data_IF_269865287060
#
_entry.id   IF_269865287060
#
_cell.length_a   1.000
_cell.length_b   1.000
_cell.length_c   1.000
_cell.angle_alpha   90.00
_cell.angle_beta   90.00
_cell.angle_gamma   90.00
#
_symmetry.space_group_name_H-M   'P 1'
#
loop_
_entity.id
_entity.type
_entity.pdbx_description
1 polymer ?
#
# COMPACT_ATOMS: atom_id res chain seq x y z
N UNK A 1 21.12 -23.89 5.82
CA UNK A 1 22.44 -23.63 5.24
C UNK A 1 23.30 -23.04 4.36
N UNK A 2 23.94 -21.76 4.61
CA UNK A 2 24.59 -20.86 3.65
C UNK A 2 26.03 -20.96 4.11
N UNK A 3 26.80 -20.42 3.22
CA UNK A 3 28.80 -20.39 3.34
C UNK A 3 28.36 -19.26 3.48
N UNK A 4 29.74 -18.75 4.06
CA UNK A 4 29.88 -16.95 4.47
C UNK A 4 30.99 -16.18 3.51
N UNK A 5 30.47 -15.75 2.58
CA UNK A 5 31.81 -15.03 2.29
C UNK A 5 32.06 -13.98 2.80
N UNK A 6 33.45 -13.42 1.75
CA UNK A 6 34.20 -12.17 2.52
C UNK A 6 33.33 -11.00 2.64
N UNK A 7 32.18 -10.79 2.14
CA UNK A 7 31.41 -10.09 2.04
C UNK A 7 29.92 -9.88 2.69
N UNK A 8 30.33 -10.76 3.24
CA UNK A 8 28.55 -11.82 4.71
C UNK A 8 28.10 -12.49 3.56
N UNK A 9 27.00 -12.80 4.10
CA UNK A 9 25.61 -14.20 3.46
C UNK A 9 25.25 -13.44 2.08
N UNK A 10 24.98 -14.25 1.26
CA UNK A 10 24.30 -13.61 0.36
C UNK A 10 22.58 -15.22 0.43
N UNK A 11 22.00 -14.14 0.52
CA UNK A 11 20.33 -15.41 0.26
C UNK A 11 19.12 -14.73 -0.36
N UNK A 12 19.36 -15.35 -1.83
CA UNK A 12 18.35 -14.90 -2.10
C UNK A 12 17.80 -13.41 -3.02
N UNK A 13 19.34 -12.66 -3.51
CA UNK A 13 19.78 -12.32 -4.09
C UNK A 13 19.88 -10.76 -3.18
N UNK A 14 20.02 -11.20 -1.62
CA UNK A 14 20.34 -9.96 -0.27
C UNK A 14 21.41 -10.48 -0.09
N UNK A 15 22.03 -9.31 0.42
CA UNK A 15 23.15 -9.02 0.80
C UNK A 15 23.20 -9.42 2.87
N UNK A 16 23.59 -9.53 3.62
CA UNK A 16 23.42 -9.19 4.63
C UNK A 16 25.01 -9.45 5.43
N UNK A 17 24.98 -8.23 6.76
CA UNK A 17 26.72 -7.89 7.02
C UNK A 17 26.37 -7.34 8.25
N UNK A 18 26.95 -7.78 8.91
CA UNK A 18 27.43 -7.35 10.67
C UNK A 18 28.79 -7.14 10.57
N UNK A 19 29.30 -6.06 11.91
CA UNK A 19 30.53 -6.48 11.83
C UNK A 19 31.02 -7.60 13.08
N UNK A 20 30.21 -7.59 13.69
CA UNK A 20 30.30 -9.11 14.52
C UNK A 20 30.67 -10.60 13.46
N UNK A 21 30.32 -10.23 12.16
CA UNK A 21 31.10 -11.23 11.11
C UNK A 21 32.52 -11.35 11.08
N UNK A 22 33.06 -10.28 11.31
CA UNK A 22 34.55 -10.33 10.93
C UNK A 22 35.75 -11.18 11.63
N UNK A 23 35.51 -11.91 12.77
CA UNK A 23 35.89 -12.68 13.16
C UNK A 23 35.89 -14.18 12.85
N UNK A 24 34.63 -14.39 12.36
CA UNK A 24 34.07 -15.60 11.18
C UNK A 24 34.40 -15.49 9.85
N UNK A 25 34.52 -14.18 9.31
CA UNK A 25 35.35 -14.29 8.10
C UNK A 25 36.72 -14.50 7.79
N UNK A 26 37.45 -13.87 9.10
CA UNK A 26 39.13 -13.91 9.10
C UNK A 26 39.26 -15.65 9.29
N UNK A 27 38.28 -16.40 9.69
CA UNK A 27 38.74 -18.07 9.81
C UNK A 27 37.50 -18.60 9.29
N UNK A 28 36.87 -18.12 7.52
CA UNK A 28 35.82 -18.78 6.91
C UNK A 28 36.16 -20.48 6.56
N UNK A 29 37.76 -20.42 6.27
CA UNK A 29 37.97 -22.09 6.05
C UNK A 29 37.68 -22.96 7.16
N UNK A 30 37.37 -22.75 8.69
CA UNK A 30 37.44 -23.55 9.56
C UNK A 30 35.60 -23.91 9.36
N UNK A 31 34.66 -23.33 9.21
CA UNK A 31 33.75 -23.23 8.65
C UNK A 31 32.68 -23.45 7.58
N UNK A 32 32.65 -24.67 6.91
CA UNK A 32 31.82 -24.47 5.65
C UNK A 32 30.34 -24.10 5.04
N UNK A 33 29.50 -23.97 6.25
CA UNK A 33 28.55 -23.23 6.48
C UNK A 33 27.61 -23.09 7.53
N UNK A 34 27.04 -22.21 7.84
CA UNK A 34 26.08 -21.57 8.60
C UNK A 34 24.48 -22.05 8.55
N UNK A 35 24.13 -21.97 10.29
CA UNK A 35 22.41 -22.36 10.41
C UNK A 35 22.54 -20.93 10.13
N UNK A 36 21.09 -20.62 9.77
CA UNK A 36 20.39 -19.27 9.19
C UNK A 36 19.02 -19.81 9.56
N UNK A 37 18.25 -18.90 10.29
CA UNK A 37 17.18 -18.84 10.23
C UNK A 37 17.02 -17.54 9.93
N UNK A 38 15.10 -16.98 9.48
CA UNK A 38 14.52 -15.76 9.09
C UNK A 38 13.25 -15.95 9.54
N UNK A 39 12.35 -14.65 9.35
CA UNK A 39 11.41 -14.70 9.92
C UNK A 39 10.51 -14.20 7.95
N UNK A 40 9.82 -14.98 7.31
CA UNK A 40 8.53 -14.75 6.40
C UNK A 40 8.05 -13.05 5.86
N UNK A 41 8.04 -12.78 6.99
CA UNK A 41 7.22 -11.58 7.48
C UNK A 41 8.00 -10.13 7.11
N UNK A 42 9.44 -10.44 7.62
CA UNK A 42 10.49 -9.68 7.51
C UNK A 42 11.47 -10.59 6.89
N UNK A 43 12.30 -10.32 6.24
CA UNK A 43 13.19 -10.79 5.59
C UNK A 43 14.72 -9.92 5.55
N UNK A 44 14.81 -8.24 6.62
CA UNK A 44 15.43 -6.86 6.79
C UNK A 44 16.65 -7.75 7.84
N UNK A 45 16.43 -8.54 8.57
CA UNK A 45 17.07 -9.73 9.56
C UNK A 45 17.39 -10.90 8.99
N UNK A 46 18.71 -11.82 9.61
CA UNK A 46 18.74 -13.45 9.39
C UNK A 46 18.95 -13.38 11.04
N UNK A 47 18.62 -14.35 11.14
CA UNK A 47 19.59 -14.98 12.69
C UNK A 47 20.75 -16.35 12.32
N UNK A 48 22.06 -16.10 12.78
CA UNK A 48 22.80 -17.02 12.13
C UNK A 48 23.45 -17.59 13.38
N UNK A 49 23.07 -19.06 13.64
CA UNK A 49 23.76 -19.65 14.86
C UNK A 49 25.39 -19.95 14.50
N UNK A 50 26.18 -19.45 15.75
CA UNK A 50 27.27 -19.31 15.98
C UNK A 50 27.73 -20.95 15.53
N UNK A 51 29.17 -20.98 14.89
CA UNK A 51 29.47 -22.12 14.93
C UNK A 51 29.40 -23.02 16.06
N UNK A 52 29.99 -22.63 17.21
CA UNK A 52 29.75 -23.08 18.57
C UNK A 52 28.86 -23.93 18.96
N UNK A 53 27.93 -23.20 18.45
CA UNK A 53 26.69 -23.49 18.42
C UNK A 53 25.46 -22.72 19.76
N UNK A 54 26.06 -21.92 20.56
CA UNK A 54 25.69 -21.35 21.44
C UNK A 54 24.45 -20.62 21.42
N UNK A 55 24.93 -18.80 20.63
CA UNK A 55 23.83 -18.02 20.52
C UNK A 55 23.59 -17.70 19.06
N UNK A 56 22.70 -16.91 18.64
CA UNK A 56 22.07 -16.78 17.42
C UNK A 56 22.94 -15.37 17.10
N UNK A 57 23.78 -14.64 16.34
CA UNK A 57 23.69 -13.43 16.10
C UNK A 57 22.83 -13.06 15.04
N UNK A 58 22.43 -12.03 15.14
CA UNK A 58 21.63 -10.98 14.18
C UNK A 58 22.08 -9.98 13.53
N UNK A 59 21.85 -10.47 12.14
CA UNK A 59 22.53 -9.67 10.78
C UNK A 59 21.40 -9.00 9.91
N UNK A 60 21.20 -8.04 10.03
CA UNK A 60 20.85 -7.04 9.35
C UNK A 60 20.98 -7.46 7.20
N UNK A 61 19.91 -6.87 6.80
CA UNK A 61 20.96 -6.42 5.33
C UNK A 61 22.52 -5.30 5.22
N UNK A 62 23.14 -5.98 4.11
CA UNK A 62 24.44 -5.08 4.20
C UNK A 62 24.54 -3.39 3.88
N UNK A 63 23.16 -3.13 3.09
CA UNK A 63 22.62 -1.63 2.86
C UNK A 63 21.28 -1.49 3.95
N UNK A 64 21.58 -0.84 4.89
CA UNK A 64 20.68 -0.64 5.82
C UNK A 64 19.60 0.64 5.24
N UNK A 65 19.72 1.49 4.36
CA UNK A 65 18.69 2.12 3.64
C UNK A 65 17.14 1.51 2.64
N UNK A 66 17.75 -0.04 2.75
CA UNK A 66 16.83 -1.18 2.18
C UNK A 66 15.44 -1.02 3.24
N UNK A 67 14.17 -1.13 2.94
CA UNK A 67 12.92 -1.16 3.34
C UNK A 67 12.97 -2.68 3.67
N UNK A 68 11.71 -2.78 4.75
CA UNK A 68 11.55 -4.00 5.58
C UNK A 68 10.83 -4.88 4.21
N UNK A 69 11.16 -6.27 4.15
CA UNK A 69 10.04 -6.91 3.03
C UNK A 69 10.04 -8.08 3.23
N UNK A 70 8.43 -8.03 2.65
CA UNK A 70 8.44 -9.98 3.36
C UNK A 70 8.97 -10.84 1.93
N UNK A 71 9.44 -12.13 2.83
CA UNK A 71 9.82 -13.06 1.63
C UNK A 71 8.98 -13.01 0.13
N UNK A 72 7.60 -13.27 0.86
CA UNK A 72 6.38 -13.38 -0.18
C UNK A 72 6.88 -12.02 -1.40
N UNK A 73 6.93 -10.93 -1.12
CA UNK A 73 7.14 -9.61 -2.05
C UNK A 73 8.57 -10.47 -2.71
N UNK A 74 9.58 -10.52 -2.15
CA UNK A 74 10.70 -10.77 -2.36
C UNK A 74 10.80 -12.14 -3.63
N UNK A 75 9.62 -12.88 -3.67
CA UNK A 75 9.40 -13.94 -4.22
C UNK A 75 9.13 -13.63 -5.38
N UNK A 76 7.68 -12.59 -5.54
CA UNK A 76 7.52 -12.21 -6.58
C UNK A 76 8.17 -11.00 -7.24
N UNK A 77 9.03 -10.23 -6.94
CA UNK A 77 9.95 -9.15 -7.34
C UNK A 77 10.93 -10.14 -8.22
N UNK A 78 11.13 -11.41 -7.83
CA UNK A 78 12.34 -12.30 -8.92
C UNK A 78 11.41 -12.98 -9.30
N UNK A 79 10.33 -13.52 -9.71
CA UNK A 79 9.53 -14.09 -10.86
C UNK A 79 9.38 -12.88 -12.02
N UNK A 80 9.42 -11.63 -11.22
CA UNK A 80 8.77 -10.89 -12.49
C UNK A 80 9.84 -10.29 -12.91
N UNK A 81 11.12 -9.99 -12.50
CA UNK A 81 12.55 -9.80 -13.51
C UNK A 81 12.94 -10.97 -14.18
N UNK A 82 12.79 -12.41 -13.77
CA UNK A 82 12.87 -13.49 -14.47
C UNK A 82 11.87 -13.15 -15.90
N UNK A 83 10.60 -12.84 -15.71
CA UNK A 83 9.44 -12.92 -16.83
C UNK A 83 10.12 -11.57 -18.01
N UNK A 84 10.52 -10.49 -17.40
CA UNK A 84 11.36 -9.27 -18.27
C UNK A 84 12.49 -9.98 -18.79
N UNK A 85 13.05 -11.15 -18.82
CA UNK A 85 14.50 -11.44 -19.40
C UNK A 85 15.55 -11.30 -18.59
N UNK A 86 15.83 -10.77 -17.77
CA UNK A 86 16.35 -10.63 -16.67
C UNK A 86 17.52 -12.04 -16.22
N UNK A 87 18.51 -12.38 -16.33
CA UNK A 87 19.01 -13.82 -16.14
C UNK A 87 20.02 -13.29 -15.10
N UNK A 88 20.58 -12.20 -15.17
CA UNK A 88 21.52 -11.42 -13.97
C UNK A 88 20.33 -10.19 -12.92
N UNK A 89 20.32 -10.64 -11.49
CA UNK A 89 19.10 -10.13 -10.58
C UNK A 89 19.94 -9.48 -9.74
N UNK A 90 20.45 -8.29 -10.02
CA UNK A 90 21.39 -8.05 -8.98
C UNK A 90 20.03 -7.02 -7.38
N UNK A 91 20.55 -6.87 -6.35
CA UNK A 91 20.33 -6.23 -5.28
C UNK A 91 18.88 -5.32 -5.46
N UNK A 92 19.68 -4.42 -6.15
CA UNK A 92 19.40 -2.85 -6.11
C UNK A 92 18.12 -3.41 -7.29
N UNK A 93 18.54 -4.16 -8.33
CA UNK A 93 17.32 -4.41 -9.19
C UNK A 93 15.71 -5.27 -8.46
N UNK A 94 16.46 -5.48 -7.75
CA UNK A 94 15.14 -6.64 -6.82
C UNK A 94 14.27 -5.34 -5.84
N UNK A 95 15.51 -4.55 -4.81
CA UNK A 95 14.74 -3.86 -4.26
C UNK A 95 13.62 -2.47 -5.39
N UNK A 96 14.48 -2.51 -6.37
CA UNK A 96 13.34 -1.24 -6.86
C UNK A 96 12.13 -1.92 -7.41
N UNK A 97 12.29 -3.33 -8.31
CA UNK A 97 10.94 -4.26 -8.64
C UNK A 97 9.93 -4.03 -7.14
N UNK A 98 10.45 -4.54 -6.35
CA UNK A 98 9.00 -4.50 -4.60
C UNK A 98 8.76 -2.90 -4.70
N UNK A 99 9.53 -1.71 -5.07
CA UNK A 99 8.89 -0.06 -4.95
C UNK A 99 7.93 -0.52 -5.96
N UNK A 100 8.66 -0.43 -7.05
CA UNK A 100 7.26 -0.51 -8.64
C UNK A 100 6.16 -0.81 -8.22
N UNK A 101 6.25 -2.16 -7.80
CA UNK A 101 5.09 -3.69 -7.53
C UNK A 101 4.26 -2.53 -6.07
N UNK A 102 4.76 -2.14 -5.66
CA UNK A 102 3.87 -1.32 -3.95
C UNK A 102 3.36 -0.03 -4.64
N UNK A 103 4.32 0.82 -5.26
CA UNK A 103 3.28 1.80 -6.07
C UNK A 103 2.32 1.40 -6.99
N UNK A 104 2.38 0.40 -7.67
CA UNK A 104 0.72 -0.24 -8.75
C UNK A 104 0.06 -0.49 -7.49
N UNK A 105 0.02 -1.61 -6.62
CA UNK A 105 -0.55 -1.78 -5.36
C UNK A 105 -1.44 -0.50 -4.73
N UNK A 106 -0.64 0.41 -4.36
CA UNK A 106 -1.47 2.05 -3.69
C UNK A 106 -1.89 2.88 -5.22
N UNK A 107 -1.38 2.83 -5.96
CA UNK A 107 -2.23 3.24 -6.89
C UNK A 107 -3.40 3.32 -7.29
N UNK A 108 -3.63 2.08 -7.61
CA UNK A 108 -4.62 0.67 -7.89
C UNK A 108 -5.98 1.47 -6.61
N UNK A 109 -5.20 1.01 -5.44
CA UNK A 109 -6.08 0.90 -4.10
C UNK A 109 -6.70 2.37 -4.06
N UNK A 110 -6.07 3.28 -4.43
CA UNK A 110 -6.32 5.18 -4.58
C UNK A 110 -7.79 5.16 -5.92
N UNK A 111 -7.05 4.44 -7.05
CA UNK A 111 -7.87 4.68 -7.95
C UNK A 111 -9.39 4.04 -7.95
N UNK A 112 -9.82 2.58 -7.60
CA UNK A 112 -10.50 1.97 -6.97
C UNK A 112 -11.47 2.85 -5.95
N UNK A 113 -10.81 2.99 -4.72
CA UNK A 113 -11.47 4.14 -3.93
C UNK A 113 -12.51 5.18 -4.35
N UNK A 114 -11.45 6.14 -5.11
CA UNK A 114 -11.95 6.77 -6.19
C UNK A 114 -13.73 6.44 -6.59
N UNK A 115 -13.15 5.39 -7.79
CA UNK A 115 -14.28 5.36 -8.30
C UNK A 115 -15.44 4.51 -7.61
N UNK A 116 -14.81 4.10 -6.62
CA UNK A 116 -16.28 3.82 -5.63
C UNK A 116 -16.97 4.88 -5.10
N UNK A 117 -16.54 5.90 -4.75
CA UNK A 117 -16.78 7.34 -4.21
C UNK A 117 -17.79 8.12 -5.63
N UNK A 118 -17.26 7.90 -6.60
CA UNK A 118 -18.06 8.62 -8.02
C UNK A 118 -18.95 7.68 -8.69
N UNK A 119 -19.08 6.46 -8.27
CA UNK A 119 -20.31 5.72 -8.26
C UNK A 119 -21.10 5.73 -7.50
N UNK A 120 -21.01 6.01 -6.04
CA UNK A 120 -22.21 6.35 -4.89
C UNK A 120 -22.83 7.96 -5.05
N UNK A 121 -21.50 9.09 -5.50
CA UNK A 121 -22.14 10.14 -5.75
C UNK A 121 -22.94 10.06 -7.33
N UNK A 122 -23.05 9.04 -7.91
CA UNK A 122 -24.02 9.12 -8.91
C UNK A 122 -25.47 8.14 -8.67
N UNK A 123 -25.32 7.51 -7.63
CA UNK A 123 -26.63 6.70 -7.09
C UNK A 123 -27.86 7.34 -6.88
N UNK A 124 -27.65 8.54 -6.60
CA UNK A 124 -28.48 9.87 -6.27
C UNK A 124 -29.62 10.01 -7.98
N UNK A 125 -28.47 10.11 -8.75
CA UNK A 125 -29.15 10.23 -10.23
C UNK A 125 -30.59 9.05 -10.71
N UNK A 126 -29.24 7.79 -10.23
CA UNK A 126 -30.65 6.80 -10.73
C UNK A 126 -31.74 6.05 -10.06
N UNK A 127 -31.72 7.40 -8.39
CA UNK A 127 -32.85 6.75 -7.56
C UNK A 127 -33.84 7.93 -8.04
N UNK A 128 -33.73 8.52 -9.22
CA UNK A 128 -35.10 9.58 -9.12
C UNK A 128 -35.96 8.69 -10.08
N UNK A 129 -37.20 7.97 -9.38
CA UNK A 129 -38.15 7.78 -9.56
C UNK A 129 -38.95 9.44 -9.15
N UNK A 130 -39.40 9.79 -10.66
CA UNK A 130 -39.87 10.75 -10.82
C UNK A 130 -40.37 11.62 -9.78
N UNK A 131 -40.25 12.67 -9.32
CA UNK A 131 -41.10 12.97 -7.92
C UNK A 131 -42.63 13.29 -8.83
N UNK A 132 -43.49 12.58 -8.26
CA UNK A 132 -44.81 13.06 -7.86
C UNK A 132 -45.50 13.67 -8.42
N UNK A 133 -45.62 14.75 -9.35
CA UNK A 133 -46.16 15.97 -9.31
C UNK A 133 -46.27 16.52 -7.85
N UNK A 134 -45.74 17.53 -7.52
CA UNK A 134 -46.63 18.20 -6.06
C UNK A 134 -47.89 18.40 -6.35
N UNK A 135 -48.54 17.53 -5.92
CA UNK A 135 -50.14 17.93 -5.73
C UNK A 135 -50.42 19.11 -5.37
N UNK A 136 -50.84 20.57 -5.67
CA UNK A 136 -51.13 21.69 -4.87
C UNK A 136 -51.85 21.09 -3.81
N UNK A 137 -51.92 21.52 -2.87
CA UNK A 137 -52.40 21.52 -1.53
C UNK A 137 -53.95 21.73 -2.02
N UNK A 138 -54.87 20.69 -1.86
CA UNK A 138 -56.22 21.25 -2.18
C UNK A 138 -56.47 22.42 -1.49
N UNK A 139 -56.97 23.77 -2.04
CA UNK A 139 -57.56 24.73 -1.54
C UNK A 139 -59.07 25.28 -1.58
N UNK A 140 -59.76 23.71 -0.68
CA UNK A 140 -60.87 24.05 -0.65
C UNK A 140 -61.16 24.34 1.19
N UNK A 141 -60.82 25.64 1.03
CA UNK A 141 -61.38 26.53 2.10
C UNK A 141 -62.20 27.83 1.49
N UNK A 142 -63.31 27.79 0.80
CA UNK A 142 -64.37 28.41 0.83
C UNK A 142 -64.34 28.89 2.23
N UNK A 143 -63.43 30.02 2.26
CA UNK A 143 -63.62 30.99 4.00
C UNK A 143 -64.61 31.79 3.52
N UNK A 144 -65.93 31.82 3.72
CA UNK A 144 -67.15 32.86 3.09
C UNK A 144 -66.82 34.46 3.35
N UNK A 145 -65.21 34.44 3.64
CA UNK A 145 -65.22 36.05 4.48
C UNK A 145 -64.12 36.56 3.68
N UNK A 146 -63.38 35.94 2.37
CA UNK A 146 -62.55 36.87 1.37
C UNK A 146 -63.18 38.09 1.12
N UNK A 147 -64.62 38.67 0.81
CA UNK A 147 -65.25 39.63 0.30
C UNK A 147 -64.95 41.05 0.70
N UNK A 148 -64.14 41.25 2.17
CA UNK A 148 -63.78 42.39 2.59
C UNK A 148 -62.42 42.44 2.75
N UNK A 149 -61.45 42.07 1.93
CA UNK A 149 -60.01 42.19 2.61
C UNK A 149 -60.17 43.32 1.82
N UNK A 150 -59.24 44.91 1.55
CA UNK A 150 -58.85 45.53 0.78
C UNK A 150 -57.37 45.40 -0.16
N UNK A 151 -57.65 45.56 -1.61
CA UNK A 151 -56.57 45.11 -2.17
C UNK A 151 -54.99 45.48 -1.65
N UNK A 152 -54.31 44.15 -2.19
CA UNK A 152 -52.91 43.95 -1.54
C UNK A 152 -52.25 45.76 -2.17
N UNK A 153 -51.57 45.89 -1.38
CA UNK A 153 -50.34 47.05 -1.88
C UNK A 153 -49.25 46.34 -2.57
N UNK A 154 -48.98 46.92 -3.76
CA UNK A 154 -47.90 46.61 -4.26
C UNK A 154 -46.64 46.61 -3.49
N UNK A 155 -45.51 45.61 -3.76
CA UNK A 155 -44.02 46.08 -2.96
C UNK A 155 -43.36 47.59 -4.02
N UNK A 156 -43.52 48.84 -3.01
CA UNK A 156 -42.16 49.60 -3.23
C UNK A 156 -40.82 49.25 -3.33
N UNK A 157 -40.27 48.14 -3.80
CA UNK A 157 -38.89 47.83 -3.62
C UNK A 157 -38.45 47.18 -4.83
N UNK A 158 -38.29 47.96 -5.74
CA UNK A 158 -37.33 47.28 -6.75
C UNK A 158 -36.14 47.66 -6.76
N UNK A 159 -35.26 46.74 -5.60
CA UNK A 159 -33.71 47.54 -6.35
C UNK A 159 -33.60 47.03 -7.73
N UNK A 160 -33.23 47.84 -8.55
CA UNK A 160 -32.77 47.67 -10.11
C UNK A 160 -31.15 47.21 -10.22
N UNK A 161 -30.77 46.21 -10.46
CA UNK A 161 -29.14 45.63 -10.81
C UNK A 161 -28.72 46.44 -12.23
#
# INVERSE_FOLDING_TARGET
RRTLTRTGFVIDHIHYYADALKPWIARRERWPSFLIRRDPRDISRIWVLEPEGQHYLEIPYRTLSHPAVTLWEQRQALAKLRQQGREQVDESALFRMIGQMREIVTSAQKATRKARRDADRRQHLKTSARPDKPVPPDTDIADPQADNLPPAKPFDQIEEW
#
